data_IF_701840889131
#
_entry.id   IF_701840889131
#
_cell.length_a   1.000
_cell.length_b   1.000
_cell.length_c   1.000
_cell.angle_alpha   90.00
_cell.angle_beta   90.00
_cell.angle_gamma   90.00
#
_symmetry.space_group_name_H-M   'P 1'
#
loop_
_entity.id
_entity.type
_entity.pdbx_description
1 polymer ?
#
# COMPACT_ATOMS: atom_id res chain seq x y z
N UNK A 1 -34.89 15.04 -4.99
CA UNK A 1 -34.96 15.73 -5.95
C UNK A 1 -33.43 15.84 -6.28
N UNK A 2 -33.17 16.35 -7.62
CA UNK A 2 -32.13 16.01 -8.48
C UNK A 2 -30.74 17.09 -7.95
N UNK A 3 -29.88 16.30 -7.09
CA UNK A 3 -28.32 17.30 -7.28
C UNK A 3 -27.92 17.84 -8.87
N UNK A 4 -28.30 18.71 -9.06
CA UNK A 4 -27.46 18.98 -10.42
C UNK A 4 -26.52 20.30 -10.13
N UNK A 5 -25.32 19.51 -9.43
CA UNK A 5 -23.96 20.17 -10.23
C UNK A 5 -23.78 20.73 -10.96
N UNK A 6 -23.88 22.18 -10.35
CA UNK A 6 -23.40 23.64 -11.65
C UNK A 6 -21.83 23.26 -11.69
N UNK A 7 -21.84 23.51 -13.39
CA UNK A 7 -20.56 23.58 -14.51
C UNK A 7 -19.64 24.56 -13.45
N UNK A 8 -20.28 25.53 -12.75
CA UNK A 8 -19.29 26.59 -12.08
C UNK A 8 -18.67 26.08 -11.07
N UNK A 9 -18.94 25.58 -9.90
CA UNK A 9 -18.84 24.97 -8.92
C UNK A 9 -17.19 23.84 -9.04
N UNK A 10 -17.67 23.18 -10.32
CA UNK A 10 -16.52 22.38 -10.54
C UNK A 10 -15.49 23.05 -11.46
N UNK A 11 -15.90 24.30 -11.96
CA UNK A 11 -14.80 24.69 -12.60
C UNK A 11 -13.85 25.87 -11.81
N UNK A 12 -14.55 25.94 -10.82
CA UNK A 12 -14.11 27.28 -9.17
C UNK A 12 -13.00 26.05 -8.49
N UNK A 13 -13.39 24.80 -8.37
CA UNK A 13 -12.62 23.64 -7.23
C UNK A 13 -11.25 23.88 -8.66
N UNK A 14 -11.57 23.32 -9.74
CA UNK A 14 -10.39 23.04 -10.80
C UNK A 14 -9.18 24.28 -10.84
N UNK A 15 -9.64 25.39 -10.74
CA UNK A 15 -9.02 26.95 -10.68
C UNK A 15 -8.35 26.90 -9.34
N UNK A 16 -9.26 26.44 -8.28
CA UNK A 16 -8.39 26.63 -6.97
C UNK A 16 -6.59 25.28 -6.76
N UNK A 17 -6.98 24.22 -7.28
CA UNK A 17 -6.21 23.35 -7.62
C UNK A 17 -5.25 23.80 -8.27
N UNK A 18 -5.54 24.51 -9.22
CA UNK A 18 -3.92 24.59 -10.30
C UNK A 18 -2.99 25.76 -9.48
N UNK A 19 -4.22 26.62 -9.16
CA UNK A 19 -3.69 27.79 -8.61
C UNK A 19 -2.20 27.06 -7.35
N UNK A 20 -3.18 26.69 -6.44
CA UNK A 20 -2.10 25.49 -5.21
C UNK A 20 -0.50 24.87 -6.18
N UNK A 21 -0.56 24.57 -7.29
CA UNK A 21 0.68 24.06 -7.83
C UNK A 21 1.74 25.19 -7.95
N UNK A 22 2.10 25.63 -6.62
CA UNK A 22 3.27 26.49 -6.25
C UNK A 22 4.59 25.77 -6.78
N UNK A 23 5.58 26.01 -7.45
CA UNK A 23 6.53 25.05 -8.14
C UNK A 23 8.02 25.71 -6.83
N UNK A 24 7.81 24.49 -6.09
CA UNK A 24 8.98 23.60 -5.03
C UNK A 24 9.31 22.65 -6.02
N UNK A 25 10.73 23.28 -6.23
CA UNK A 25 12.02 22.73 -7.31
C UNK A 25 12.52 21.57 -6.06
N UNK A 26 12.03 20.76 -5.93
CA UNK A 26 12.68 19.85 -4.90
C UNK A 26 13.85 19.23 -5.66
N UNK A 27 14.87 19.03 -5.47
CA UNK A 27 15.91 17.79 -6.26
C UNK A 27 15.63 16.60 -5.48
N UNK A 28 14.20 16.38 -6.19
CA UNK A 28 14.40 14.65 -6.07
C UNK A 28 14.86 13.82 -6.85
N UNK A 29 15.97 12.82 -6.30
CA UNK A 29 16.65 12.00 -6.40
C UNK A 29 15.77 10.66 -7.87
N UNK A 30 16.44 10.76 -9.34
CA UNK A 30 15.56 10.15 -10.02
C UNK A 30 16.57 9.32 -10.76
N UNK A 31 15.95 7.99 -10.98
CA UNK A 31 16.77 7.00 -11.58
C UNK A 31 15.85 6.88 -12.83
N UNK A 32 16.92 5.61 -13.68
CA UNK A 32 16.54 5.19 -14.80
C UNK A 32 16.23 3.74 -15.03
N UNK A 33 15.10 3.17 -15.45
CA UNK A 33 14.89 1.81 -15.79
C UNK A 33 15.91 0.69 -16.57
N UNK A 34 16.90 0.11 -16.17
CA UNK A 34 17.79 -0.80 -16.81
C UNK A 34 17.57 -1.79 -17.61
N UNK A 35 16.48 -2.44 -16.67
CA UNK A 35 15.62 -4.11 -17.48
C UNK A 35 14.62 -3.92 -16.80
N UNK A 36 13.51 -4.31 -17.18
CA UNK A 36 12.60 -5.10 -16.67
C UNK A 36 12.09 -6.33 -17.47
N UNK A 37 11.92 -7.09 -16.32
CA UNK A 37 11.60 -9.06 -16.73
C UNK A 37 10.81 -9.53 -15.27
N UNK A 38 9.17 -10.02 -15.53
CA UNK A 38 8.58 -10.68 -14.62
C UNK A 38 8.62 -9.96 -13.08
N UNK A 39 8.13 -8.80 -13.42
CA UNK A 39 7.91 -7.67 -12.53
C UNK A 39 8.58 -7.47 -11.71
N UNK A 40 9.80 -7.53 -11.73
CA UNK A 40 11.46 -7.01 -11.32
C UNK A 40 11.70 -6.02 -12.13
N UNK A 41 12.47 -5.09 -11.98
CA UNK A 41 12.96 -4.08 -12.17
C UNK A 41 14.06 -3.55 -11.43
N UNK A 42 15.15 -3.15 -12.67
CA UNK A 42 16.62 -2.56 -11.79
C UNK A 42 16.98 -1.62 -12.23
N UNK A 43 17.12 -0.61 -11.56
CA UNK A 43 16.99 1.08 -11.49
C UNK A 43 18.37 1.61 -11.73
N UNK A 44 18.92 2.53 -12.49
CA UNK A 44 20.47 2.96 -12.24
C UNK A 44 20.09 4.31 -11.30
N UNK A 45 21.08 4.47 -10.65
CA UNK A 45 20.44 5.66 -9.87
C UNK A 45 20.26 5.70 -8.66
N UNK A 46 19.13 6.19 -8.01
CA UNK A 46 18.27 6.31 -6.35
C UNK A 46 20.24 5.99 -5.50
N UNK A 47 20.85 6.27 -5.31
CA UNK A 47 22.06 6.36 -4.91
C UNK A 47 21.72 6.32 -3.08
N UNK A 48 20.75 7.28 -2.97
CA UNK A 48 20.09 7.47 -1.35
C UNK A 48 19.14 6.57 -0.69
N UNK A 49 18.27 5.78 -1.63
CA UNK A 49 17.11 4.79 -1.81
C UNK A 49 17.72 3.74 -0.76
N UNK A 50 16.36 3.47 0.08
CA UNK A 50 16.58 2.71 1.38
C UNK A 50 15.87 1.17 0.89
N UNK A 51 16.20 0.34 1.76
CA UNK A 51 15.64 -0.69 1.75
C UNK A 51 14.03 -0.78 1.99
N UNK A 52 13.45 -1.61 1.32
CA UNK A 52 11.47 -1.70 1.71
C UNK A 52 11.13 -0.30 1.50
N UNK A 53 11.51 0.68 0.72
CA UNK A 53 11.13 1.89 0.10
C UNK A 53 10.31 1.97 -1.40
N UNK A 54 9.05 2.58 -0.50
CA UNK A 54 8.73 3.16 -2.22
C UNK A 54 9.21 3.83 -3.31
N UNK A 55 9.14 3.08 -4.62
CA UNK A 55 9.58 4.15 -5.74
C UNK A 55 8.33 4.00 -6.65
N UNK A 56 8.09 5.40 -7.35
CA UNK A 56 6.88 5.39 -7.79
C UNK A 56 7.52 5.66 -9.39
N UNK A 57 7.12 5.60 -10.69
CA UNK A 57 7.46 5.29 -11.62
C UNK A 57 6.66 6.28 -12.47
N UNK A 58 7.38 6.81 -13.55
CA UNK A 58 6.68 8.21 -14.57
C UNK A 58 5.40 7.37 -14.77
N UNK A 59 4.78 6.17 -14.75
CA UNK A 59 3.84 6.26 -15.73
C UNK A 59 2.62 5.80 -13.59
N UNK A 60 3.11 6.26 -12.59
CA UNK A 60 2.46 6.12 -11.36
C UNK A 60 2.38 4.52 -10.78
N UNK A 61 3.13 4.16 -11.70
CA UNK A 61 3.10 2.39 -10.95
C UNK A 61 4.29 2.30 -9.97
N UNK A 62 3.99 1.91 -8.71
CA UNK A 62 4.53 2.24 -7.31
C UNK A 62 5.59 0.42 -7.40
N UNK A 63 6.49 0.49 -7.17
CA UNK A 63 7.12 -0.27 -6.55
C UNK A 63 7.97 -0.84 -5.20
N UNK A 64 8.38 -1.25 -4.67
CA UNK A 64 9.10 -1.77 -3.46
C UNK A 64 10.60 -2.04 -3.37
N UNK A 65 11.58 -1.53 -3.25
CA UNK A 65 13.25 -1.75 -3.48
C UNK A 65 12.90 -2.86 -2.27
N UNK A 66 13.77 -4.29 -2.88
CA UNK A 66 14.42 -5.02 -2.16
C UNK A 66 15.69 -5.08 -2.15
N UNK A 67 16.19 -4.79 -3.13
CA UNK A 67 18.07 -5.13 -3.65
C UNK A 67 18.38 -3.49 -3.74
N UNK A 68 19.43 -3.37 -2.56
CA UNK A 68 20.79 -2.00 -3.15
C UNK A 68 21.77 -3.03 -3.74
N UNK A 69 22.39 -2.74 -4.74
CA UNK A 69 23.65 -3.04 -5.37
C UNK A 69 24.36 -1.68 -5.54
N UNK A 70 25.79 -1.82 -5.25
CA UNK A 70 26.33 -1.11 -6.03
C UNK A 70 26.12 0.31 -6.82
N UNK A 71 25.59 -0.49 -8.38
CA UNK A 71 25.21 0.33 -9.34
C UNK A 71 23.93 0.19 -9.73
N UNK A 72 23.35 -0.19 -8.72
CA UNK A 72 21.92 -0.24 -9.08
C UNK A 72 21.00 -0.70 -7.86
N UNK A 73 19.99 -0.40 -8.41
CA UNK A 73 18.83 -0.89 -7.10
C UNK A 73 17.78 -1.89 -8.05
N UNK A 74 17.57 -3.06 -7.33
CA UNK A 74 16.66 -4.23 -7.76
C UNK A 74 14.93 -3.83 -7.10
N UNK A 75 14.41 -3.30 -7.56
CA UNK A 75 12.88 -3.23 -7.01
C UNK A 75 11.79 -4.25 -7.50
N UNK A 76 10.54 -4.78 -6.79
CA UNK A 76 9.59 -5.44 -7.30
C UNK A 76 8.59 -4.38 -7.25
N UNK A 77 7.61 -4.76 -8.74
CA UNK A 77 6.57 -3.55 -9.32
C UNK A 77 5.17 -3.93 -8.65
N UNK A 78 4.69 -3.33 -8.19
CA UNK A 78 3.49 -4.05 -7.40
C UNK A 78 1.74 -3.08 -8.20
N UNK A 79 2.44 -3.63 -9.39
CA UNK A 79 1.37 -3.63 -10.57
C UNK A 79 1.59 -4.20 -12.12
N UNK A 80 1.21 -3.90 -12.82
CA UNK A 80 1.17 -4.51 -14.66
C UNK A 80 2.70 -3.93 -14.77
N UNK A 81 3.13 -5.05 -15.14
CA UNK A 81 4.48 -4.68 -16.24
C UNK A 81 4.42 -4.41 -17.26
N UNK A 82 3.64 -4.50 -18.10
CA UNK A 82 3.36 -4.28 -19.96
C UNK A 82 3.15 -2.82 -20.10
N UNK A 83 3.37 -1.74 -18.80
CA UNK A 83 3.38 -0.52 -19.11
C UNK A 83 4.59 0.10 -18.65
N UNK A 84 5.60 -0.45 -18.39
CA UNK A 84 7.08 -0.18 -17.72
C UNK A 84 8.17 -0.67 -18.76
N UNK A 85 9.04 0.68 -19.22
CA UNK A 85 10.21 0.06 -20.17
C UNK A 85 11.10 0.20 -20.26
N UNK A 86 12.33 -0.18 -20.03
CA UNK A 86 13.32 0.77 -20.46
C UNK A 86 13.79 2.39 -20.62
N UNK A 87 14.96 2.47 -19.96
CA UNK A 87 14.39 4.48 -19.80
C UNK A 87 13.34 4.70 -19.19
N UNK A 88 12.50 4.08 -18.58
CA UNK A 88 11.75 4.70 -17.90
C UNK A 88 11.81 5.74 -16.43
N UNK A 89 11.40 6.81 -16.13
CA UNK A 89 12.46 7.48 -14.89
C UNK A 89 11.51 6.83 -13.70
N UNK A 90 12.15 6.77 -12.78
CA UNK A 90 11.44 5.95 -11.27
C UNK A 90 12.24 7.44 -10.79
N UNK A 91 11.11 7.86 -9.71
CA UNK A 91 11.43 8.41 -8.52
C UNK A 91 11.42 7.83 -7.51
N UNK A 92 12.27 8.40 -6.29
CA UNK A 92 11.93 8.10 -4.72
C UNK A 92 10.55 8.72 -3.86
N UNK A 93 9.71 7.92 -3.06
CA UNK A 93 8.76 8.63 -2.08
C UNK A 93 9.53 9.05 -1.25
N UNK A 94 10.44 8.50 -0.51
CA UNK A 94 11.06 8.50 0.66
C UNK A 94 10.39 7.79 1.54
N UNK A 95 9.09 6.92 1.48
CA UNK A 95 8.49 6.13 2.53
C UNK A 95 8.97 4.91 1.95
N UNK A 96 9.20 4.13 3.86
CA UNK A 96 9.58 3.12 3.27
C UNK A 96 7.65 2.32 3.62
N UNK A 97 7.68 1.26 2.61
CA UNK A 97 6.55 0.39 2.59
C UNK A 97 5.36 0.31 3.52
N UNK A 98 4.63 1.44 3.38
CA UNK A 98 3.29 1.49 4.32
C UNK A 98 2.20 1.84 3.92
N UNK A 99 0.89 2.06 4.60
CA UNK A 99 -0.40 2.25 4.09
C UNK A 99 -0.78 3.34 4.88
N UNK A 100 -2.25 3.90 4.38
CA UNK A 100 -2.71 4.73 5.33
C UNK A 100 -3.76 4.39 5.47
N UNK A 101 -4.06 4.26 6.78
CA UNK A 101 -5.47 3.34 7.64
C UNK A 101 -5.84 4.55 8.66
N UNK A 102 -7.45 4.10 8.47
CA UNK A 102 -8.47 4.70 9.17
C UNK A 102 -9.50 3.64 9.15
N UNK A 103 -10.81 4.56 9.90
CA UNK A 103 -11.70 3.73 10.54
C UNK A 103 -12.83 3.60 8.94
N UNK A 104 -12.60 4.57 8.20
CA UNK A 104 -13.61 4.33 6.72
C UNK A 104 -12.85 2.94 5.75
N UNK A 105 -12.14 2.56 6.16
CA UNK A 105 -11.89 1.32 5.02
C UNK A 105 -12.67 0.27 5.96
N UNK A 106 -13.09 0.38 7.18
CA UNK A 106 -14.22 -1.03 6.90
C UNK A 106 -15.36 -1.15 6.11
N UNK A 107 -15.50 -2.46 5.96
CA UNK A 107 -16.61 -2.82 5.10
C UNK A 107 -16.43 -2.18 2.92
N UNK A 108 -14.90 -1.62 3.14
CA UNK A 108 -14.55 -1.78 1.74
C UNK A 108 -13.74 -3.09 1.09
N UNK A 109 -13.35 -3.07 0.03
CA UNK A 109 -12.31 -3.88 -0.86
C UNK A 109 -11.22 -3.10 -0.74
N UNK A 110 -10.16 -2.96 -0.49
CA UNK A 110 -8.42 -2.68 -0.89
C UNK A 110 -7.45 -3.54 -1.27
N UNK A 111 -6.64 -3.03 -2.25
CA UNK A 111 -5.77 -3.39 -2.77
C UNK A 111 -4.58 -3.53 -1.57
N UNK A 112 -3.46 -3.87 -1.97
CA UNK A 112 -2.31 -4.35 -0.76
C UNK A 112 -1.33 -3.07 -0.62
N UNK A 113 -1.97 -1.68 -1.64
CA UNK A 113 -1.73 -0.40 -1.26
C UNK A 113 -2.40 0.22 -0.58
N UNK A 114 -3.57 -0.10 -0.29
CA UNK A 114 -4.76 0.54 0.77
C UNK A 114 -5.85 1.48 -0.51
N UNK A 115 -5.95 1.11 -1.23
CA UNK A 115 -6.50 1.73 -2.79
C UNK A 115 -7.87 0.47 -2.74
N UNK A 116 -8.75 1.52 -2.84
CA UNK A 116 -10.25 1.21 -2.91
C UNK A 116 -10.45 0.01 -4.53
N UNK A 117 -10.64 -0.88 -4.49
CA UNK A 117 -11.14 -1.69 -5.69
C UNK A 117 -12.34 -2.13 -5.75
N UNK A 118 -13.33 -1.42 -4.98
CA UNK A 118 -14.80 -2.21 -4.95
C UNK A 118 -15.55 -1.22 -5.51
N UNK A 119 -15.42 -0.09 -6.43
CA UNK A 119 -16.33 0.61 -7.03
C UNK A 119 -16.54 1.78 -6.57
N UNK A 120 -16.71 1.77 -5.33
CA UNK A 120 -17.75 2.83 -4.22
C UNK A 120 -16.85 4.28 -4.09
N UNK A 121 -15.72 4.58 -5.27
CA UNK A 121 -15.31 5.87 -4.88
C UNK A 121 -13.91 5.68 -4.18
N UNK A 122 -13.15 6.51 -4.00
CA UNK A 122 -12.20 6.83 -2.92
C UNK A 122 -12.34 6.39 -1.47
N UNK A 123 -11.62 6.38 -0.82
CA UNK A 123 -11.55 6.14 0.93
C UNK A 123 -10.91 7.65 1.50
N UNK A 124 -12.33 8.25 2.33
CA UNK A 124 -11.99 9.41 2.24
C UNK A 124 -10.49 9.30 3.55
N UNK A 125 -9.49 9.38 3.20
CA UNK A 125 -8.44 9.50 4.03
C UNK A 125 -7.95 10.72 5.20
N UNK A 126 -9.13 11.83 5.41
CA UNK A 126 -8.59 12.81 6.32
C UNK A 126 -8.04 12.27 7.92
N UNK A 127 -8.62 11.50 8.68
CA UNK A 127 -8.07 11.03 9.82
C UNK A 127 -7.20 9.93 10.20
N UNK A 128 -6.85 9.88 8.54
CA UNK A 128 -5.90 8.54 8.84
C UNK A 128 -4.27 8.50 8.81
N UNK A 129 -3.84 8.04 10.20
CA UNK A 129 -2.32 7.60 9.76
C UNK A 129 -1.54 6.65 9.22
N UNK A 130 -0.22 6.74 9.15
CA UNK A 130 0.55 5.87 8.15
C UNK A 130 0.92 4.92 9.63
N UNK A 131 1.13 3.55 8.79
CA UNK A 131 1.34 2.35 9.47
C UNK A 131 2.44 1.74 8.24
N UNK A 132 3.56 1.51 8.64
CA UNK A 132 4.33 0.69 8.18
C UNK A 132 4.19 -0.74 8.14
N UNK A 133 4.36 -1.47 6.89
CA UNK A 133 4.20 -2.67 6.89
C UNK A 133 5.01 -3.68 7.08
N UNK A 134 6.46 -3.16 7.87
CA UNK A 134 7.33 -4.12 8.19
C UNK A 134 7.72 -3.44 9.78
N UNK A 135 6.53 -3.15 10.68
CA UNK A 135 6.89 -2.93 11.82
C UNK A 135 7.17 -3.89 12.83
N UNK A 136 8.00 -3.52 13.78
CA UNK A 136 8.46 -4.93 14.64
C UNK A 136 7.41 -4.75 15.68
N UNK A 137 6.96 -6.16 15.80
CA UNK A 137 6.02 -6.68 16.78
C UNK A 137 5.92 -6.50 18.25
N UNK A 138 5.02 -6.14 18.92
CA UNK A 138 4.55 -6.49 20.42
C UNK A 138 5.79 -7.39 21.15
N UNK A 139 6.70 -6.72 21.99
CA UNK A 139 7.46 -7.26 22.80
C UNK A 139 6.56 -8.24 24.22
N UNK A 140 7.31 -8.88 25.13
CA UNK A 140 6.65 -9.96 25.99
C UNK A 140 5.85 -9.44 26.70
N UNK A 141 6.44 -7.67 27.57
CA UNK A 141 5.69 -6.72 28.46
C UNK A 141 4.55 -6.26 28.12
N UNK A 142 4.74 -6.37 26.74
CA UNK A 142 3.06 -5.26 26.09
C UNK A 142 2.55 -6.68 25.88
N UNK A 143 2.53 -8.14 26.53
CA UNK A 143 1.23 -9.15 25.95
C UNK A 143 0.93 -8.82 27.12
N UNK A 144 -0.73 -9.80 26.77
CA UNK A 144 -1.37 -10.19 28.00
C UNK A 144 -1.80 -11.49 27.46
N UNK A 145 -2.04 -12.66 28.45
CA UNK A 145 -2.74 -13.89 28.45
C UNK A 145 -3.81 -13.68 27.53
N UNK A 146 -4.15 -14.77 27.23
CA UNK A 146 -5.77 -14.55 26.25
C UNK A 146 -6.51 -15.18 27.22
N UNK A 147 -7.53 -14.67 27.32
CA UNK A 147 -8.36 -14.86 28.25
C UNK A 147 -10.18 -14.66 27.47
N UNK A 148 -10.00 -13.84 26.35
CA UNK A 148 -11.68 -13.84 25.92
C UNK A 148 -11.88 -14.50 24.79
N UNK A 149 -12.82 -15.48 24.70
CA UNK A 149 -12.77 -16.16 23.68
C UNK A 149 -13.80 -15.12 22.61
N UNK A 150 -12.79 -15.86 21.71
CA UNK A 150 -12.99 -15.35 20.17
C UNK A 150 -14.39 -16.56 19.49
N UNK A 151 -15.42 -15.92 19.43
CA UNK A 151 -16.58 -16.66 18.82
C UNK A 151 -16.65 -17.23 17.24
N UNK A 152 -16.44 -18.39 17.08
CA UNK A 152 -16.69 -18.92 15.65
C UNK A 152 -18.15 -19.03 15.51
N UNK A 153 -19.21 -19.08 16.03
CA UNK A 153 -20.31 -20.05 16.08
C UNK A 153 -20.35 -21.58 15.06
N UNK A 154 -19.25 -22.26 15.13
CA UNK A 154 -18.55 -23.81 14.68
C UNK A 154 -18.58 -24.32 15.90
N UNK A 155 -19.59 -25.33 16.27
CA UNK A 155 -19.73 -26.03 17.39
C UNK A 155 -18.48 -27.34 17.21
N UNK A 156 -18.07 -27.53 16.50
CA UNK A 156 -17.00 -27.96 16.27
C UNK A 156 -15.25 -27.62 16.87
N UNK A 157 -15.71 -26.39 15.93
CA UNK A 157 -14.33 -25.30 16.61
C UNK A 157 -14.10 -24.97 17.88
N UNK A 158 -15.56 -24.37 18.61
CA UNK A 158 -15.94 -23.85 19.75
C UNK A 158 -15.39 -24.53 20.70
N UNK A 159 -16.46 -25.72 20.90
CA UNK A 159 -15.96 -26.63 21.64
C UNK A 159 -15.00 -27.65 21.77
N UNK A 160 -13.89 -28.05 20.77
CA UNK A 160 -12.31 -29.26 20.90
C UNK A 160 -11.73 -27.74 20.82
N UNK A 161 -11.35 -26.67 20.07
CA UNK A 161 -10.52 -26.09 19.77
C UNK A 161 -11.05 -24.62 19.90
N UNK A 162 -11.05 -23.86 20.93
CA UNK A 162 -11.46 -22.63 20.96
C UNK A 162 -10.60 -21.60 20.89
N UNK A 163 -10.85 -20.89 20.14
CA UNK A 163 -10.41 -19.70 19.61
C UNK A 163 -10.42 -18.64 20.62
N UNK A 164 -9.03 -18.03 21.17
CA UNK A 164 -9.19 -16.87 21.94
C UNK A 164 -8.85 -15.66 21.17
N UNK A 165 -9.03 -14.48 21.87
CA UNK A 165 -9.22 -13.10 21.07
C UNK A 165 -7.76 -12.24 21.23
N UNK A 166 -6.84 -12.26 20.61
CA UNK A 166 -4.96 -12.30 20.40
C UNK A 166 -4.31 -13.58 19.96
N UNK A 167 -5.21 -15.05 19.79
CA UNK A 167 -4.50 -16.33 19.40
C UNK A 167 -4.15 -16.17 17.97
N UNK A 168 -3.36 -16.94 17.38
CA UNK A 168 -3.31 -17.09 16.13
C UNK A 168 -3.58 -18.83 15.86
N UNK A 169 -4.43 -18.85 14.80
CA UNK A 169 -4.79 -20.41 14.50
C UNK A 169 -4.43 -20.60 13.61
N UNK A 170 -4.05 -21.56 13.15
CA UNK A 170 -3.69 -22.16 11.54
C UNK A 170 -4.83 -23.01 11.31
N UNK A 171 -5.56 -22.94 9.89
CA UNK A 171 -6.86 -23.73 9.14
C UNK A 171 -5.85 -24.17 7.98
N UNK A 172 -5.55 -25.59 8.14
CA UNK A 172 -5.01 -26.49 7.22
C UNK A 172 -5.83 -27.40 6.44
N UNK A 173 -5.82 -27.55 5.19
CA UNK A 173 -6.24 -28.57 4.42
C UNK A 173 -6.03 -28.83 3.22
N UNK A 174 -6.78 -29.76 2.34
CA UNK A 174 -6.81 -29.78 1.02
C UNK A 174 -7.45 -28.65 0.14
N UNK A 175 -7.38 -28.89 -1.30
CA UNK A 175 -8.36 -27.71 -2.06
C UNK A 175 -9.81 -28.47 -1.71
N UNK A 176 -11.04 -27.45 -1.52
CA UNK A 176 -12.07 -27.72 -2.03
C UNK A 176 -12.83 -27.97 -0.44
N UNK A 177 -11.85 -27.79 0.61
CA UNK A 177 -12.65 -28.60 1.91
C UNK A 177 -13.72 -27.47 3.03
N UNK A 178 -13.76 -26.53 2.35
CA UNK A 178 -14.79 -25.41 3.13
C UNK A 178 -13.93 -23.67 2.79
#
# INVERSE_FOLDING_TARGET
MSDKIKPSEVSEVLLQKLKDIGSNIEFDEVGTVLTVNDGVARIYGLRHAEANELLEFENGTIAIVMNLEEDNVGCILLGPTSNIKEGMKVKRTKRIASIFVNDNMLGRVINPLGQAIDGKGEIDLTDAYEMPLDRKAPGVIYRQPVKQPLQTGIKAVDSMIPIGRGQRELIIGDRQTG
#
